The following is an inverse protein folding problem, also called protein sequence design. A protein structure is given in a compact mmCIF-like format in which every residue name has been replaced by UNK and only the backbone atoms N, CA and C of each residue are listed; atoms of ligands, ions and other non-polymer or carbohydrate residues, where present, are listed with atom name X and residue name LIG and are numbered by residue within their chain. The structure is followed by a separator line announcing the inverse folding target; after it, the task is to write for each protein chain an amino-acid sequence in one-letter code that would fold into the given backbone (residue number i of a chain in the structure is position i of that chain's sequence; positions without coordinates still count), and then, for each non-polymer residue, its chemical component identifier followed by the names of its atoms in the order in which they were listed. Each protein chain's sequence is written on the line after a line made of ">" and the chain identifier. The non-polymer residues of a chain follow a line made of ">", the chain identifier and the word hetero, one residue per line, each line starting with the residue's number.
data_IF_032595545936
#
_entry.id   IF_032595545936
#
_cell.length_a   1.000
_cell.length_b   1.000
_cell.length_c   1.000
_cell.angle_alpha   90.00
_cell.angle_beta   90.00
_cell.angle_gamma   90.00
#
_symmetry.space_group_name_H-M   'P 1'
#
loop_
_entity.id
_entity.type
_entity.pdbx_description
1 polymer ?
#
# COMPACT_ATOMS: atom_id res chain seq x y z
N UNK A 1 -3.72 -1.58 -15.42
CA UNK A 1 -3.26 -1.16 -14.25
C UNK A 1 -1.81 -1.41 -13.64
N UNK A 2 -1.22 -0.46 -13.49
CA UNK A 2 0.19 -0.52 -13.00
C UNK A 2 0.43 0.25 -11.88
N UNK A 3 0.82 -0.31 -10.38
CA UNK A 3 0.92 0.13 -9.30
C UNK A 3 2.37 -0.27 -8.91
N UNK A 4 3.25 0.75 -8.24
CA UNK A 4 4.94 0.92 -7.86
C UNK A 4 4.95 -0.83 -7.08
N UNK A 5 3.18 -1.10 -6.33
CA UNK A 5 3.67 -2.11 -4.88
C UNK A 5 2.10 -2.63 -4.55
N UNK A 6 2.26 -3.29 -4.28
CA UNK A 6 0.90 -4.32 -3.79
C UNK A 6 1.51 -4.23 -1.98
N UNK A 7 0.24 -4.19 -1.69
CA UNK A 7 0.16 -5.08 -0.27
C UNK A 7 -0.92 -5.42 0.26
N UNK A 8 -0.79 -6.44 0.56
CA UNK A 8 -1.80 -7.74 1.18
C UNK A 8 -1.61 -7.89 2.86
N UNK A 9 -3.03 -7.46 3.04
CA UNK A 9 -3.68 -7.93 3.83
C UNK A 9 -3.66 -5.82 5.02
N UNK A 10 -5.39 -5.87 5.30
CA UNK A 10 -5.95 -4.65 5.74
C UNK A 10 -5.56 -4.33 7.06
N UNK A 11 -4.63 -4.88 8.22
CA UNK A 11 -4.25 -4.71 9.73
C UNK A 11 -3.75 -3.71 9.69
N UNK A 12 -3.33 -3.17 10.87
CA UNK A 12 -2.70 -1.54 11.24
C UNK A 12 -1.04 -2.10 10.40
N UNK A 13 -0.48 -2.95 10.40
CA UNK A 13 0.59 -2.93 9.52
C UNK A 13 0.56 -3.05 8.38
N UNK A 14 -0.29 -3.52 7.95
CA UNK A 14 -0.73 -3.23 6.32
C UNK A 14 -0.97 -1.98 5.47
N UNK A 15 -1.92 -1.26 6.16
CA UNK A 15 -2.78 0.19 6.30
C UNK A 15 -1.61 1.24 6.48
N UNK A 16 -0.62 0.90 7.82
CA UNK A 16 1.07 1.74 7.68
C UNK A 16 1.52 1.89 6.75
N UNK A 17 1.94 0.20 5.92
CA UNK A 17 3.10 0.01 5.16
C UNK A 17 1.88 0.73 3.82
N UNK A 18 1.03 0.49 3.43
CA UNK A 18 0.04 1.10 2.31
C UNK A 18 0.68 3.08 2.15
N UNK A 19 0.59 3.29 3.15
CA UNK A 19 0.42 4.83 3.62
C UNK A 19 2.06 5.30 3.72
N UNK A 20 2.72 4.66 4.30
CA UNK A 20 4.12 5.06 3.62
C UNK A 20 4.44 5.28 2.60
N UNK A 21 4.63 4.13 1.99
CA UNK A 21 4.17 4.20 0.21
C UNK A 21 3.55 5.28 -0.70
N UNK A 22 2.57 5.47 -0.58
CA UNK A 22 1.67 6.55 -0.82
C UNK A 22 2.49 8.10 -0.42
N UNK A 23 2.22 8.08 0.71
CA UNK A 23 3.43 9.40 1.49
C UNK A 23 4.55 9.45 0.74
N UNK A 24 5.58 8.75 0.08
CA UNK A 24 6.46 8.53 -0.49
C UNK A 24 5.98 9.00 -1.81
N UNK A 25 5.15 9.26 -2.82
CA UNK A 25 4.71 9.42 -3.87
C UNK A 25 4.23 8.00 -4.77
N UNK A 26 4.33 6.85 -3.91
CA UNK A 26 4.07 5.48 -5.37
C UNK A 26 2.32 5.38 -5.32
N UNK A 27 2.73 4.80 -6.71
CA UNK A 27 1.01 3.96 -6.57
C UNK A 27 0.80 3.19 -5.96
N UNK A 28 -0.36 2.38 -4.80
CA UNK A 28 -0.10 1.72 -4.01
C UNK A 28 -1.49 0.70 -4.43
N UNK A 29 -1.15 -0.35 -4.93
CA UNK A 29 -2.66 -0.95 -4.31
C UNK A 29 -2.71 -2.32 -2.91
N UNK A 30 -3.73 -1.89 -2.34
CA UNK A 30 -3.95 -2.58 -0.78
C UNK A 30 -5.25 -3.66 -1.35
N UNK A 31 -4.99 -4.98 -1.02
CA UNK A 31 -5.96 -6.04 -0.85
C UNK A 31 -6.13 -6.69 0.01
N UNK A 32 -7.42 -7.03 0.79
CA UNK A 32 -7.28 -7.58 2.26
C UNK A 32 -6.95 -9.23 2.38
#
# INVERSE_FOLDING_TARGET
>A
MSHDAVVVGSGPNGLVAAITLAAAGRSVLLLE
#
